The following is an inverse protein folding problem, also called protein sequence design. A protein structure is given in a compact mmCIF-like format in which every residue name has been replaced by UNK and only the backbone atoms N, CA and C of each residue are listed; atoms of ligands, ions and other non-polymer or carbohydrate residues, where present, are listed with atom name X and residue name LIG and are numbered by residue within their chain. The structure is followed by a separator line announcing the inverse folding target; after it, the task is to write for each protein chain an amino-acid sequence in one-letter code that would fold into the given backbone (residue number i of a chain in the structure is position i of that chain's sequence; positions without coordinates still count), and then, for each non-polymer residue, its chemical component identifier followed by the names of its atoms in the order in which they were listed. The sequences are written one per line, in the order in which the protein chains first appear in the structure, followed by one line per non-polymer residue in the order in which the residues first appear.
data_IF_498714245677
#
_entry.id   IF_498714245677
#
_cell.length_a   1.000
_cell.length_b   1.000
_cell.length_c   1.000
_cell.angle_alpha   90.00
_cell.angle_beta   90.00
_cell.angle_gamma   90.00
#
_symmetry.space_group_name_H-M   'P 1'
#
loop_
_entity.id
_entity.type
_entity.pdbx_description
1 polymer ?
#
# COMPACT_ATOMS: atom_id res chain seq x y z
N UNK A 1 42.28 16.24 6.99
CA UNK A 1 41.77 17.33 7.94
C UNK A 1 40.33 17.43 6.94
N UNK A 2 39.52 16.50 6.27
CA UNK A 2 38.38 16.83 5.37
C UNK A 2 37.56 18.34 5.94
N UNK A 3 37.47 19.49 5.51
CA UNK A 3 36.84 19.85 5.98
C UNK A 3 35.46 20.06 5.41
N UNK A 4 34.26 19.75 6.04
CA UNK A 4 33.21 19.52 5.78
C UNK A 4 32.45 20.30 4.88
N UNK A 5 32.14 19.57 3.76
CA UNK A 5 31.15 20.01 2.62
C UNK A 5 30.18 21.41 2.92
N UNK A 6 29.94 21.12 4.21
CA UNK A 6 29.01 22.13 4.56
C UNK A 6 29.78 23.36 4.69
N UNK A 7 30.95 23.39 5.06
CA UNK A 7 31.94 24.34 5.45
C UNK A 7 32.30 25.38 4.69
N UNK A 8 32.57 24.49 3.73
CA UNK A 8 33.00 24.68 2.33
C UNK A 8 32.05 25.65 1.33
N UNK A 9 30.97 25.44 1.38
CA UNK A 9 29.92 26.18 0.85
C UNK A 9 29.00 27.25 1.43
N UNK A 10 29.45 27.18 2.79
CA UNK A 10 28.88 28.31 3.59
C UNK A 10 30.23 29.56 3.36
N UNK A 11 31.48 28.93 3.10
CA UNK A 11 32.30 29.74 2.76
C UNK A 11 32.48 30.55 1.23
N UNK A 12 31.82 29.47 0.49
CA UNK A 12 32.01 30.36 -0.78
C UNK A 12 30.99 31.48 -0.63
N UNK A 13 29.90 31.22 -0.22
CA UNK A 13 28.47 31.86 0.29
C UNK A 13 28.96 33.25 0.73
N UNK A 14 29.71 33.12 1.84
CA UNK A 14 30.49 34.34 2.44
C UNK A 14 31.26 34.98 1.83
N UNK A 15 32.18 34.28 0.73
CA UNK A 15 33.14 35.26 -0.22
C UNK A 15 32.42 35.86 -1.41
N UNK A 16 31.04 35.67 -1.62
CA UNK A 16 30.34 35.63 -2.79
C UNK A 16 29.51 37.40 -1.99
N UNK A 17 28.97 37.34 -0.73
CA UNK A 17 28.72 38.44 0.00
C UNK A 17 29.48 39.41 0.61
N UNK A 18 30.53 38.79 1.26
CA UNK A 18 31.97 39.87 1.07
C UNK A 18 32.57 40.91 -0.19
N UNK A 19 32.33 40.07 -1.27
CA UNK A 19 32.55 40.28 -2.58
C UNK A 19 31.43 41.69 -3.01
N UNK A 20 30.22 41.38 -2.89
CA UNK A 20 29.03 42.52 -3.00
C UNK A 20 29.13 43.48 -2.49
N UNK A 21 29.73 43.39 -1.45
CA UNK A 21 29.20 44.26 -0.17
C UNK A 21 30.47 45.41 0.05
N UNK A 22 31.92 45.06 -0.20
CA UNK A 22 33.03 45.81 0.04
C UNK A 22 33.54 45.58 -1.19
N UNK A 23 32.92 44.74 -2.84
CA UNK A 23 33.79 44.61 -4.09
C UNK A 23 35.32 44.30 -3.65
N UNK A 24 36.41 44.15 -4.17
CA UNK A 24 37.70 44.52 -4.48
C UNK A 24 38.36 44.98 -3.38
N UNK A 25 37.80 45.68 -2.79
CA UNK A 25 38.46 46.31 -1.36
C UNK A 25 37.78 45.68 -0.20
N UNK A 26 39.16 45.14 0.51
CA UNK A 26 38.93 44.19 1.57
C UNK A 26 39.11 45.01 2.82
N UNK A 27 38.27 44.60 3.61
CA UNK A 27 37.91 45.47 4.91
C UNK A 27 39.02 45.90 5.35
N UNK A 28 39.47 46.79 5.26
CA UNK A 28 40.88 47.36 6.10
C UNK A 28 40.26 47.66 7.58
N UNK A 29 40.97 47.84 8.39
CA UNK A 29 40.72 48.03 9.93
C UNK A 29 41.06 49.22 10.36
N UNK A 30 39.73 50.09 9.92
CA UNK A 30 40.00 51.69 9.73
C UNK A 30 38.58 51.42 10.75
N UNK A 31 38.11 51.58 12.03
CA UNK A 31 37.09 52.74 12.76
C UNK A 31 36.55 53.84 11.60
N UNK A 32 35.66 53.23 11.06
CA UNK A 32 34.65 54.38 10.48
C UNK A 32 34.51 54.95 8.83
N UNK A 33 34.54 53.87 8.46
CA UNK A 33 33.70 54.02 7.05
C UNK A 33 32.35 53.48 7.13
N UNK A 34 31.70 54.29 6.56
CA UNK A 34 30.32 54.91 6.65
C UNK A 34 29.47 53.76 6.53
N UNK A 35 28.73 53.23 7.48
CA UNK A 35 27.82 51.90 7.83
C UNK A 35 27.48 52.14 6.31
N UNK A 36 27.24 51.22 5.47
CA UNK A 36 26.24 51.07 4.49
C UNK A 36 24.42 50.87 4.64
N UNK A 37 24.39 50.94 6.03
CA UNK A 37 23.36 51.14 6.62
C UNK A 37 22.19 52.54 6.76
N UNK A 38 24.03 53.30 7.23
CA UNK A 38 23.24 54.46 7.37
C UNK A 38 23.47 55.29 6.10
N UNK A 39 23.88 54.80 4.61
CA UNK A 39 24.14 55.44 3.68
C UNK A 39 22.25 55.06 2.92
N UNK A 40 22.15 54.12 2.61
CA UNK A 40 20.93 53.06 2.20
C UNK A 40 19.94 53.91 2.87
N UNK A 41 19.52 53.72 4.60
CA UNK A 41 18.79 54.76 5.09
C UNK A 41 18.19 55.97 4.94
N UNK A 42 19.99 56.59 4.07
CA UNK A 42 19.61 58.31 3.83
C UNK A 42 18.66 58.45 2.38
N UNK A 43 19.76 57.45 1.66
CA UNK A 43 19.33 56.95 0.18
C UNK A 43 17.18 56.89 0.42
N UNK A 44 17.05 56.02 0.85
CA UNK A 44 15.89 55.47 1.35
C UNK A 44 14.87 56.68 1.61
N UNK A 45 15.44 57.36 2.71
CA UNK A 45 14.61 58.64 3.31
C UNK A 45 14.76 59.62 2.19
N UNK A 46 15.63 59.94 0.81
CA UNK A 46 15.73 60.93 0.23
C UNK A 46 14.97 60.23 -0.97
N UNK A 47 14.59 58.88 -1.41
CA UNK A 47 13.59 58.66 -2.25
C UNK A 47 12.57 58.95 -2.01
N UNK A 48 12.21 58.16 -0.51
CA UNK A 48 10.87 58.12 -0.30
C UNK A 48 10.07 59.84 0.08
N UNK A 49 11.12 60.64 0.27
CA UNK A 49 10.75 62.12 0.36
C UNK A 49 10.52 62.52 -1.18
N UNK A 50 11.48 61.66 -2.24
CA UNK A 50 11.43 62.32 -3.66
C UNK A 50 9.90 61.70 -4.30
N UNK A 51 9.54 60.74 -3.70
CA UNK A 51 8.44 59.41 -4.30
C UNK A 51 7.24 60.51 -3.55
N UNK A 52 7.38 61.06 -2.59
CA UNK A 52 6.35 61.87 -1.82
C UNK A 52 5.71 63.12 -2.38
N UNK A 53 6.87 63.59 -2.37
CA UNK A 53 6.35 64.77 -3.18
C UNK A 53 6.26 64.97 -5.11
N UNK A 54 6.21 63.90 -5.29
CA UNK A 54 5.94 64.21 -6.60
C UNK A 54 5.54 63.14 -7.19
N UNK A 55 3.74 63.32 -7.34
CA UNK A 55 2.80 62.08 -7.60
C UNK A 55 3.18 61.15 -8.23
N UNK A 56 3.73 61.31 -9.73
CA UNK A 56 3.81 61.35 -10.72
C UNK A 56 5.32 59.84 -10.52
N UNK A 57 5.69 60.04 -9.61
CA UNK A 57 7.34 59.11 -9.31
C UNK A 57 6.22 58.10 -8.24
N UNK A 58 5.27 58.67 -7.32
CA UNK A 58 4.70 57.19 -6.58
C UNK A 58 4.13 56.33 -7.09
N UNK A 59 3.34 57.36 -8.56
CA UNK A 59 2.39 56.61 -9.67
C UNK A 59 3.24 55.39 -10.33
N UNK A 60 4.26 55.77 -10.63
CA UNK A 60 5.37 54.96 -11.50
C UNK A 60 5.95 53.51 -10.15
N UNK A 61 6.28 53.99 -9.14
CA UNK A 61 6.95 52.96 -8.29
C UNK A 61 5.96 51.94 -8.17
N UNK A 62 4.69 52.41 -7.64
CA UNK A 62 3.27 51.39 -8.27
C UNK A 62 2.89 50.23 -9.55
N UNK A 63 3.04 50.95 -10.50
CA UNK A 63 3.32 50.71 -11.56
C UNK A 63 4.81 49.69 -11.56
N UNK A 64 5.55 50.25 -11.30
CA UNK A 64 6.51 49.51 -11.84
C UNK A 64 6.32 47.84 -10.96
N UNK A 65 6.15 47.65 -9.56
CA UNK A 65 5.32 46.46 -8.94
C UNK A 65 4.24 45.60 -10.09
N UNK A 66 3.47 46.63 -10.76
CA UNK A 66 2.39 45.73 -11.46
C UNK A 66 3.44 45.06 -12.31
N UNK A 67 3.63 45.61 -13.15
CA UNK A 67 4.77 45.84 -14.72
C UNK A 67 5.62 44.20 -13.62
N UNK A 68 6.66 44.40 -13.11
CA UNK A 68 7.20 42.86 -12.68
C UNK A 68 5.53 42.14 -12.84
N UNK A 69 4.57 42.01 -11.85
CA UNK A 69 3.84 40.69 -12.24
C UNK A 69 3.59 40.75 -13.40
N UNK A 70 3.38 42.09 -14.61
CA UNK A 70 2.67 41.64 -16.18
C UNK A 70 4.37 41.10 -16.81
N UNK A 71 5.13 41.14 -16.41
CA UNK A 71 6.52 40.30 -17.22
C UNK A 71 6.97 38.97 -16.47
N UNK A 72 6.27 38.31 -15.65
CA UNK A 72 6.13 37.19 -14.98
C UNK A 72 5.26 36.26 -16.35
N UNK A 73 6.01 35.12 -17.13
CA UNK A 73 5.55 34.57 -18.17
C UNK A 73 4.73 33.91 -17.51
N UNK A 74 4.34 32.90 -16.16
CA UNK A 74 3.56 32.31 -15.52
C UNK A 74 1.87 33.03 -15.62
N UNK A 75 2.21 34.49 -15.79
CA UNK A 75 1.05 35.31 -15.10
C UNK A 75 0.52 35.41 -16.17
N UNK A 76 1.20 35.32 -18.01
CA UNK A 76 0.69 35.91 -19.20
C UNK A 76 0.02 35.29 -19.46
N UNK A 77 0.29 34.01 -19.45
CA UNK A 77 -0.26 32.81 -19.79
C UNK A 77 -1.41 32.29 -19.32
N UNK A 78 -1.41 32.19 -18.29
CA UNK A 78 -2.82 32.11 -17.63
C UNK A 78 -3.88 32.96 -17.45
N UNK A 79 -3.50 34.08 -18.36
CA UNK A 79 -4.43 35.23 -18.47
C UNK A 79 -5.56 35.25 -20.11
N UNK A 80 -4.58 34.59 -20.61
CA UNK A 80 -4.88 35.13 -22.27
C UNK A 80 -4.96 33.91 -22.39
N UNK A 81 -5.26 32.89 -22.36
CA UNK A 81 -6.05 31.81 -23.35
C UNK A 81 -7.44 32.36 -24.24
N UNK A 82 -7.03 32.60 -25.33
CA UNK A 82 -8.17 33.13 -26.06
C UNK A 82 -9.74 32.22 -26.16
N UNK A 83 -10.63 32.75 -26.08
CA UNK A 83 -12.02 31.67 -26.51
C UNK A 83 -11.71 31.04 -27.37
N UNK A 84 -11.64 31.39 -28.53
CA UNK A 84 -11.58 30.25 -29.54
C UNK A 84 -10.83 29.20 -29.19
N UNK A 85 -9.38 29.75 -28.53
CA UNK A 85 -8.20 28.17 -28.37
C UNK A 85 -9.02 27.44 -26.89
N UNK A 86 -9.78 27.79 -26.03
CA UNK A 86 -10.80 27.12 -25.21
C UNK A 86 -11.55 26.29 -25.68
N UNK A 87 -12.19 26.79 -26.77
CA UNK A 87 -13.18 25.48 -27.79
C UNK A 87 -12.21 24.68 -28.67
N UNK A 88 -11.59 24.69 -28.81
CA UNK A 88 -10.70 24.37 -29.50
C UNK A 88 -9.97 22.87 -28.64
N UNK A 89 -9.44 23.53 -27.64
CA UNK A 89 -9.12 22.53 -26.18
C UNK A 89 -10.26 21.84 -25.96
N UNK A 90 -11.19 21.90 -25.94
CA UNK A 90 -12.52 21.76 -25.39
C UNK A 90 -12.83 19.83 -26.08
N UNK A 91 -12.87 20.47 -27.70
CA UNK A 91 -13.70 20.04 -28.73
C UNK A 91 -11.88 18.59 -29.10
N UNK A 92 -11.25 19.08 -28.69
CA UNK A 92 -9.92 18.21 -28.95
C UNK A 92 -9.75 17.47 -27.73
N UNK A 93 -10.06 17.71 -26.70
CA UNK A 93 -10.45 16.79 -25.43
C UNK A 93 -11.58 16.33 -25.13
N UNK A 94 -12.45 16.32 -26.01
CA UNK A 94 -14.21 16.03 -26.01
C UNK A 94 -13.84 14.67 -25.44
N UNK A 95 -13.22 13.80 -26.46
CA UNK A 95 -13.50 12.29 -25.60
C UNK A 95 -12.39 11.69 -24.84
N UNK A 96 -11.98 12.12 -24.39
CA UNK A 96 -11.11 12.00 -23.12
C UNK A 96 -11.87 12.70 -21.91
N UNK A 97 -12.40 13.47 -22.04
CA UNK A 97 -13.45 14.50 -21.15
C UNK A 97 -14.66 13.28 -20.95
N UNK A 98 -15.59 12.40 -21.77
CA UNK A 98 -16.22 11.75 -21.64
C UNK A 98 -15.96 10.12 -21.23
N UNK A 99 -14.71 9.90 -21.60
CA UNK A 99 -13.81 8.64 -21.19
C UNK A 99 -14.07 9.04 -19.44
N UNK A 100 -13.41 10.29 -19.42
CA UNK A 100 -13.30 10.09 -18.01
C UNK A 100 -14.40 10.63 -17.31
N UNK A 101 -15.45 10.89 -17.55
CA UNK A 101 -16.75 11.09 -16.73
C UNK A 101 -17.53 9.89 -16.96
N UNK A 102 -17.11 9.20 -18.12
CA UNK A 102 -18.29 7.72 -17.14
C UNK A 102 -17.53 6.78 -16.66
N UNK A 103 -15.97 7.20 -16.46
CA UNK A 103 -14.73 6.10 -15.44
C UNK A 103 -15.09 6.91 -14.07
N UNK A 104 -15.73 7.90 -13.90
CA UNK A 104 -15.89 8.62 -12.65
C UNK A 104 -16.95 8.40 -12.29
N UNK A 105 -18.09 7.84 -13.46
CA UNK A 105 -19.53 7.50 -12.86
C UNK A 105 -19.32 6.17 -12.18
N UNK A 106 -18.79 5.48 -12.83
CA UNK A 106 -18.41 3.68 -12.68
C UNK A 106 -17.60 3.64 -11.50
N UNK A 107 -16.66 4.52 -10.76
CA UNK A 107 -16.26 5.03 -9.88
C UNK A 107 -17.37 5.44 -8.51
N UNK A 108 -18.31 6.14 -9.16
CA UNK A 108 -19.32 6.80 -7.73
C UNK A 108 -20.57 5.63 -7.76
N UNK A 109 -21.03 4.43 -8.81
CA UNK A 109 -21.39 3.37 -8.36
C UNK A 109 -20.82 2.34 -7.40
N UNK A 110 -19.49 2.39 -7.88
CA UNK A 110 -18.51 1.38 -6.76
C UNK A 110 -18.26 1.82 -5.66
N UNK A 111 -18.61 3.25 -5.39
CA UNK A 111 -18.16 4.01 -4.08
C UNK A 111 -18.68 3.35 -2.27
N UNK A 112 -20.25 2.97 -2.63
CA UNK A 112 -20.91 2.26 -1.69
C UNK A 112 -20.27 0.59 -1.27
N UNK A 113 -19.85 0.47 -2.23
CA UNK A 113 -19.43 -1.31 -2.16
C UNK A 113 -17.94 -1.18 -1.01
N UNK A 114 -17.15 -0.18 -0.70
CA UNK A 114 -16.13 -0.11 -0.09
C UNK A 114 -16.50 -0.02 1.54
N UNK A 115 -17.60 0.52 1.76
CA UNK A 115 -18.11 0.51 3.05
C UNK A 115 -19.18 -0.12 3.39
N UNK A 116 -19.38 -1.87 2.61
CA UNK A 116 -20.17 -2.62 2.88
C UNK A 116 -20.08 -3.70 4.24
N UNK A 117 -21.03 -3.83 4.54
CA UNK A 117 -21.03 -4.42 5.89
C UNK A 117 -21.07 -5.89 6.10
N UNK A 118 -20.83 -6.36 5.01
CA UNK A 118 -20.47 -7.72 4.53
C UNK A 118 -18.83 -7.86 4.59
N UNK A 119 -18.39 -7.00 4.06
CA UNK A 119 -16.56 -6.79 4.48
C UNK A 119 -16.44 -6.31 5.46
N UNK A 120 -16.63 -5.50 6.00
CA UNK A 120 -16.66 -4.80 7.63
C UNK A 120 -16.55 -6.44 8.55
N UNK A 121 -17.99 -7.37 8.33
CA UNK A 121 -18.36 -8.55 9.01
C UNK A 121 -16.91 -9.34 9.23
N UNK A 122 -16.48 -9.66 7.95
CA UNK A 122 -15.32 -10.29 7.70
C UNK A 122 -14.67 -10.96 9.24
N UNK A 123 -14.19 -10.33 9.85
CA UNK A 123 -13.13 -10.58 10.64
C UNK A 123 -13.86 -11.35 12.08
N UNK A 124 -15.58 -11.23 12.35
CA UNK A 124 -16.22 -11.32 13.09
C UNK A 124 -16.64 -13.31 12.62
N UNK A 125 -16.76 -13.29 11.46
CA UNK A 125 -16.99 -14.64 10.70
C UNK A 125 -15.42 -15.51 10.73
N UNK A 126 -14.25 -14.74 10.82
CA UNK A 126 -13.19 -15.40 10.35
C UNK A 126 -12.95 -16.44 11.88
N UNK A 127 -13.12 -15.35 13.05
CA UNK A 127 -13.12 -16.33 14.48
C UNK A 127 -13.94 -17.88 14.49
N UNK A 128 -15.41 -17.90 14.29
CA UNK A 128 -15.82 -18.43 14.02
C UNK A 128 -15.63 -19.80 12.97
N UNK A 129 -14.81 -18.99 11.85
CA UNK A 129 -14.65 -20.13 11.17
C UNK A 129 -13.49 -20.91 11.78
N UNK A 130 -12.59 -20.11 12.36
CA UNK A 130 -11.14 -20.79 13.27
C UNK A 130 -11.25 -21.86 13.82
N UNK A 131 -12.89 -21.54 15.21
CA UNK A 131 -13.32 -22.62 15.48
C UNK A 131 -13.21 -23.71 15.27
N UNK A 132 -14.32 -23.94 14.00
CA UNK A 132 -15.46 -24.68 13.24
C UNK A 132 -14.23 -25.59 12.44
N UNK A 133 -13.03 -24.95 12.28
CA UNK A 133 -12.01 -25.66 11.69
C UNK A 133 -11.03 -26.38 12.52
N UNK A 134 -10.95 -26.06 13.82
CA UNK A 134 -10.41 -26.78 14.99
C UNK A 134 -11.25 -28.16 15.00
N UNK A 135 -12.36 -27.89 14.87
CA UNK A 135 -13.60 -29.31 15.46
C UNK A 135 -13.71 -30.23 14.59
N UNK A 136 -13.33 -29.31 13.31
CA UNK A 136 -13.52 -30.39 12.07
C UNK A 136 -12.26 -31.31 11.70
N UNK A 137 -10.97 -30.84 12.43
CA UNK A 137 -9.54 -31.23 12.24
C UNK A 137 -9.94 -32.29 13.45
N UNK A 138 -10.41 -32.01 14.57
CA UNK A 138 -10.90 -33.00 15.37
C UNK A 138 -11.67 -34.32 15.16
N UNK A 139 -12.82 -33.93 14.92
CA UNK A 139 -13.50 -34.85 14.36
C UNK A 139 -13.49 -35.55 13.65
N UNK A 140 -12.10 -34.93 12.26
CA UNK A 140 -11.56 -36.10 11.15
C UNK A 140 -11.19 -37.08 11.77
N UNK A 141 -9.87 -36.37 12.93
CA UNK A 141 -9.06 -37.25 13.49
C UNK A 141 -9.84 -38.61 14.44
N UNK A 142 -10.99 -37.84 15.03
CA UNK A 142 -11.79 -39.52 15.91
C UNK A 142 -12.14 -40.10 14.77
N UNK A 143 -12.74 -39.77 14.14
CA UNK A 143 -13.32 -40.65 12.81
C UNK A 143 -12.19 -41.40 11.47
N UNK A 144 -11.61 -41.07 11.71
CA UNK A 144 -10.54 -42.00 11.09
C UNK A 144 -9.71 -43.39 12.34
N UNK A 145 -9.75 -42.76 13.55
CA UNK A 145 -9.45 -43.51 14.80
C UNK A 145 -10.40 -44.29 14.97
N UNK A 146 -11.69 -44.31 14.67
CA UNK A 146 -13.00 -44.93 15.00
C UNK A 146 -13.42 -46.04 13.72
N UNK A 147 -12.70 -45.51 12.43
CA UNK A 147 -12.60 -46.60 11.46
C UNK A 147 -11.72 -47.41 11.30
N UNK A 148 -10.57 -47.11 12.02
CA UNK A 148 -9.39 -48.27 12.06
C UNK A 148 -9.66 -49.02 13.11
N UNK A 149 -10.39 -49.10 13.95
CA UNK A 149 -10.90 -49.80 15.24
C UNK A 149 -11.53 -50.91 14.35
N UNK A 150 -12.92 -50.50 13.94
CA UNK A 150 -13.56 -51.39 13.03
C UNK A 150 -13.51 -51.70 12.55
N UNK A 151 -12.30 -51.40 11.12
CA UNK A 151 -11.56 -52.25 10.43
C UNK A 151 -10.68 -53.84 11.11
N UNK A 152 -10.06 -53.13 12.52
CA UNK A 152 -9.22 -54.35 12.90
C UNK A 152 -11.01 -55.13 13.66
N UNK A 153 -11.58 -54.46 14.38
CA UNK A 153 -12.42 -55.85 15.00
C UNK A 153 -13.32 -56.43 13.69
N UNK A 154 -13.48 -55.81 12.66
CA UNK A 154 -14.03 -56.75 11.28
C UNK A 154 -12.92 -58.34 11.08
N UNK A 155 -11.23 -57.61 10.48
CA UNK A 155 -10.58 -58.20 10.13
C UNK A 155 -10.72 -59.96 11.75
N UNK A 156 -10.63 -59.15 12.76
CA UNK A 156 -10.56 -60.20 13.88
C UNK A 156 -11.46 -61.33 13.66
N UNK A 157 -12.53 -60.86 13.87
CA UNK A 157 -14.04 -61.86 13.82
C UNK A 157 -13.75 -62.56 12.56
N UNK A 158 -13.22 -62.18 11.58
CA UNK A 158 -13.55 -62.85 10.21
C UNK A 158 -12.74 -63.83 10.50
N UNK A 159 -11.15 -63.65 11.29
CA UNK A 159 -10.57 -64.48 11.39
C UNK A 159 -10.66 -65.45 12.32
N UNK A 160 -11.50 -65.10 13.05
CA UNK A 160 -12.23 -65.86 14.12
C UNK A 160 -13.44 -67.08 13.33
N UNK A 161 -14.12 -66.36 12.87
CA UNK A 161 -15.18 -67.00 11.57
C UNK A 161 -14.15 -67.86 10.87
N UNK A 162 -13.41 -67.51 9.97
CA UNK A 162 -12.89 -68.97 9.03
C UNK A 162 -12.25 -70.02 10.08
N UNK A 163 -11.28 -69.95 11.30
CA UNK A 163 -10.77 -70.82 12.55
C UNK A 163 -11.86 -71.37 12.46
N UNK A 164 -13.05 -71.07 13.20
CA UNK A 164 -14.30 -72.37 13.51
C UNK A 164 -14.65 -72.66 12.34
N UNK A 165 -15.07 -72.43 11.16
CA UNK A 165 -15.32 -72.89 9.88
C UNK A 165 -14.54 -73.73 9.57
N UNK A 166 -13.45 -73.66 9.44
CA UNK A 166 -12.01 -75.14 9.71
C UNK A 166 -12.01 -76.47 10.55
N UNK A 167 -12.10 -75.62 12.05
CA UNK A 167 -12.71 -76.58 13.13
C UNK A 167 -13.51 -77.06 13.03
N UNK A 168 -14.67 -77.24 12.47
CA UNK A 168 -16.01 -77.58 11.96
C UNK A 168 -15.78 -78.86 10.91
N UNK A 169 -15.43 -78.28 10.10
CA UNK A 169 -14.59 -79.27 9.05
C UNK A 169 -14.16 -80.37 9.04
N UNK A 170 -12.80 -80.06 10.56
CA UNK A 170 -12.23 -80.94 10.95
C UNK A 170 -13.07 -82.10 11.51
N UNK A 171 -13.72 -81.58 12.72
CA UNK A 171 -14.29 -82.56 13.56
C UNK A 171 -15.72 -82.81 12.65
N UNK A 172 -15.78 -82.22 11.30
CA UNK A 172 -17.15 -83.12 10.67
C UNK A 172 -15.95 -84.27 9.70
N UNK A 173 -15.11 -84.42 9.47
CA UNK A 173 -14.18 -85.48 8.82
C UNK A 173 -13.79 -86.44 9.81
N UNK A 174 -13.38 -86.01 11.22
CA UNK A 174 -12.94 -86.69 11.75
C UNK A 174 -14.21 -87.78 12.66
N UNK A 175 -15.13 -87.45 12.53
CA UNK A 175 -16.56 -88.07 12.97
C UNK A 175 -16.96 -88.93 11.85
N UNK A 176 -17.15 -88.35 10.63
CA UNK A 176 -16.69 -89.26 9.66
C UNK A 176 -16.07 -90.83 9.20
N UNK A 177 -15.12 -90.27 9.67
CA UNK A 177 -14.22 -91.52 9.94
C UNK A 177 -13.87 -92.52 10.90
N UNK A 178 -14.17 -92.18 12.13
CA UNK A 178 -14.90 -92.96 13.04
C UNK A 178 -16.25 -93.59 13.01
N UNK A 179 -17.57 -92.87 12.09
CA UNK A 179 -18.51 -93.44 11.57
C UNK A 179 -18.29 -94.86 10.99
N UNK A 180 -17.24 -94.51 9.73
CA UNK A 180 -16.81 -95.54 8.71
C UNK A 180 -16.21 -96.97 9.31
N UNK A 181 -15.42 -96.37 10.43
CA UNK A 181 -14.45 -97.59 11.15
C UNK A 181 -15.70 -98.46 11.90
N UNK A 182 -16.53 -97.94 12.61
CA UNK A 182 -17.47 -98.50 13.34
C UNK A 182 -18.43 -99.36 12.15
N UNK A 183 -18.55 -98.55 11.44
CA UNK A 183 -19.40 -99.70 10.10
C UNK A 183 -19.02 -101.41 9.63
N UNK A 184 -17.06 -100.94 9.01
CA UNK A 184 -16.71 -101.71 8.85
C UNK A 184 -16.48 -102.82 9.74
N UNK A 185 -16.64 -102.34 11.14
CA UNK A 185 -16.58 -103.38 12.18
C UNK A 185 -17.67 -104.39 12.25
N UNK A 186 -18.92 -103.69 11.70
CA UNK A 186 -20.72 -104.14 12.37
C UNK A 186 -20.68 -105.31 10.88
N UNK A 187 -19.80 -105.20 9.98
CA UNK A 187 -20.10 -106.06 8.45
C UNK A 187 -19.32 -106.97 8.54
N UNK A 188 -18.29 -107.23 9.12
CA UNK A 188 -17.36 -107.91 9.34
C UNK A 188 -17.52 -109.31 10.75
N UNK A 189 -18.42 -109.03 11.50
CA UNK A 189 -19.64 -110.08 12.37
C UNK A 189 -20.52 -110.01 12.07
#
# INVERSE_FOLDING_TARGET
MDVCPEVSKLQARVADVESRLYGERRPRESRGGPKIADGLMRIQNTLANIAGKRERIKILYKKIEDLKKYLDPQYMDRLVIPDAMKLEFILAEEKYILEHAALLEQLSILQPFLDSEHIKAVPGHASKLQTLSQIHIQQQDQSDEITEETKRLLEDYNKMTVLLSKQFVQWDEMLTQMEAANQVKRVLD
#
